data_IF_156970095183
#
_entry.id   IF_156970095183
#
_cell.length_a   1.000
_cell.length_b   1.000
_cell.length_c   1.000
_cell.angle_alpha   90.00
_cell.angle_beta   90.00
_cell.angle_gamma   90.00
#
_symmetry.space_group_name_H-M   'P 1'
#
loop_
_entity.id
_entity.type
_entity.pdbx_description
1 polymer ?
#
# COMPACT_ATOMS: atom_id res chain seq x y z
N UNK A 1 1.84 1.24 17.67
CA UNK A 1 2.75 0.46 16.81
C UNK A 1 3.55 0.54 16.01
N UNK A 2 4.69 -0.73 15.76
CA UNK A 2 5.72 -0.07 15.08
C UNK A 2 4.98 -0.81 13.66
N UNK A 3 5.89 -0.46 12.84
CA UNK A 3 5.63 -0.70 11.16
C UNK A 3 7.11 -0.80 10.27
N UNK A 4 8.01 -1.41 11.55
CA UNK A 4 9.27 -1.47 11.12
C UNK A 4 9.94 -2.79 10.23
N UNK A 5 9.01 -3.82 10.98
CA UNK A 5 8.89 -5.25 10.58
C UNK A 5 8.06 -5.46 8.69
N UNK A 6 7.11 -4.96 8.55
CA UNK A 6 6.35 -4.58 7.54
C UNK A 6 7.06 -3.41 6.08
N UNK A 7 7.92 -2.08 6.70
CA UNK A 7 8.72 -1.31 5.68
C UNK A 7 10.26 -2.38 5.64
N UNK A 8 10.79 -3.39 6.89
CA UNK A 8 11.87 -3.95 5.79
C UNK A 8 11.39 -5.30 5.16
N UNK A 9 10.46 -5.36 5.32
CA UNK A 9 9.90 -6.50 4.56
C UNK A 9 9.33 -5.76 3.24
N UNK A 10 8.73 -4.67 2.94
CA UNK A 10 8.30 -3.97 2.03
C UNK A 10 9.56 -3.73 1.05
N UNK A 11 10.84 -3.05 1.81
CA UNK A 11 11.82 -2.90 1.36
C UNK A 11 12.96 -3.85 0.99
N UNK A 12 12.74 -5.12 1.17
CA UNK A 12 13.69 -6.30 0.92
C UNK A 12 12.88 -6.51 -0.60
N UNK A 13 11.94 -6.69 -0.55
CA UNK A 13 11.03 -7.67 -1.75
C UNK A 13 10.50 -5.97 -3.06
N UNK A 14 11.20 -4.72 -2.46
CA UNK A 14 11.19 -4.13 -3.61
C UNK A 14 12.82 -3.15 -4.04
N UNK A 15 13.47 -4.27 -2.95
CA UNK A 15 15.11 -3.12 -3.32
C UNK A 15 15.57 -3.35 -4.77
N UNK A 16 14.92 -4.08 -5.39
CA UNK A 16 15.73 -3.93 -7.59
C UNK A 16 14.66 -3.72 -8.15
N UNK A 17 13.68 -3.04 -8.03
CA UNK A 17 12.65 -2.29 -9.27
C UNK A 17 13.05 -1.05 -10.00
N UNK A 18 13.72 -1.47 -11.42
CA UNK A 18 13.96 -0.19 -11.78
C UNK A 18 12.84 0.53 -12.45
N UNK A 19 11.59 0.09 -12.35
CA UNK A 19 10.57 0.49 -13.33
C UNK A 19 9.92 1.79 -12.38
N UNK A 20 10.33 1.62 -10.90
CA UNK A 20 9.67 3.39 -10.10
C UNK A 20 9.20 2.99 -9.42
N UNK A 21 8.27 1.49 -9.13
CA UNK A 21 7.45 0.62 -8.27
C UNK A 21 8.48 0.43 -7.09
N UNK A 22 9.30 1.56 -6.31
CA UNK A 22 10.83 0.80 -5.78
C UNK A 22 10.05 1.70 -3.92
N UNK A 23 10.75 0.95 -2.65
CA UNK A 23 10.31 1.53 -1.71
C UNK A 23 10.22 2.85 -1.03
N UNK A 24 10.75 3.69 -2.02
CA UNK A 24 10.61 4.97 -2.47
C UNK A 24 9.13 5.62 -2.66
N UNK A 25 8.94 5.11 -3.75
CA UNK A 25 7.30 4.91 -4.26
C UNK A 25 6.58 4.56 -3.11
N UNK A 26 6.89 3.77 -2.46
CA UNK A 26 5.59 3.32 -1.08
C UNK A 26 5.55 3.98 0.03
N UNK A 27 6.75 4.36 0.15
CA UNK A 27 7.63 5.73 1.30
C UNK A 27 6.80 7.03 1.09
N UNK A 28 6.36 7.30 -0.34
CA UNK A 28 6.07 8.60 -0.65
C UNK A 28 4.36 8.53 -0.61
N UNK A 29 3.35 7.35 -0.99
CA UNK A 29 2.35 6.88 -0.96
C UNK A 29 1.57 6.99 0.24
N UNK A 30 2.53 6.53 1.15
CA UNK A 30 2.07 6.01 2.86
C UNK A 30 2.48 7.36 3.34
N UNK A 31 3.11 8.57 3.09
CA UNK A 31 3.22 9.64 3.44
C UNK A 31 1.62 10.47 3.06
N UNK A 32 1.26 10.64 1.82
CA UNK A 32 0.39 11.36 1.13
C UNK A 32 -1.09 10.71 1.97
N UNK A 33 -1.31 9.34 1.86
CA UNK A 33 -2.37 8.83 2.43
C UNK A 33 -2.57 8.96 4.03
N UNK A 34 -1.45 9.12 4.61
CA UNK A 34 -1.67 9.52 6.12
C UNK A 34 -2.34 11.08 5.83
N UNK A 35 -1.60 11.81 5.41
CA UNK A 35 -2.11 13.31 5.48
C UNK A 35 -3.64 13.14 4.86
N UNK A 36 -4.09 13.01 3.90
CA UNK A 36 -5.50 12.58 3.51
C UNK A 36 -6.24 12.16 3.95
N UNK A 37 -5.98 10.84 4.68
CA UNK A 37 -6.69 10.12 5.75
C UNK A 37 -7.12 11.10 7.01
N UNK A 38 -5.80 12.16 7.86
CA UNK A 38 -5.72 12.45 8.90
C UNK A 38 -6.62 14.36 8.56
N UNK A 39 -6.65 14.86 7.55
CA UNK A 39 -7.37 15.75 6.59
C UNK A 39 -8.57 15.61 6.20
N UNK A 40 -8.91 14.91 5.43
CA UNK A 40 -10.55 14.51 5.26
C UNK A 40 -11.31 13.68 6.40
N UNK A 41 -10.61 12.65 7.69
CA UNK A 41 -11.61 11.97 8.56
C UNK A 41 -11.54 12.68 9.99
N UNK A 42 -10.67 13.91 9.66
CA UNK A 42 -10.51 14.48 11.34
C UNK A 42 -9.49 13.43 11.94
N UNK A 43 -8.82 12.68 12.06
CA UNK A 43 -8.32 11.71 12.88
C UNK A 43 -7.00 12.02 13.38
N UNK A 44 -6.65 11.49 14.75
CA UNK A 44 -5.15 11.45 15.32
C UNK A 44 -4.37 10.63 14.87
N UNK A 45 -3.44 10.77 15.33
CA UNK A 45 -2.10 9.36 15.46
C UNK A 45 -2.57 7.88 16.00
N UNK A 46 -3.44 8.22 16.83
CA UNK A 46 -4.12 6.78 17.89
C UNK A 46 -5.34 6.05 17.24
N UNK A 47 -5.42 6.41 15.96
CA UNK A 47 -7.10 5.98 14.99
C UNK A 47 -6.22 4.74 14.46
N UNK A 48 -6.58 3.57 14.65
CA UNK A 48 -6.32 2.04 14.16
C UNK A 48 -6.32 2.20 12.55
N UNK A 49 -7.32 2.66 11.82
CA UNK A 49 -7.63 3.16 10.52
C UNK A 49 -5.93 3.65 10.06
N UNK A 50 -5.37 4.64 10.95
CA UNK A 50 -3.94 5.25 10.51
C UNK A 50 -2.75 4.56 10.10
N UNK A 51 -3.24 3.22 11.52
CA UNK A 51 -2.18 1.88 11.12
C UNK A 51 -2.86 0.98 9.71
N UNK A 52 -3.62 1.12 9.24
CA UNK A 52 -4.48 0.07 8.41
C UNK A 52 -3.89 1.03 7.39
N UNK A 53 -4.43 1.97 6.65
CA UNK A 53 -3.65 2.98 5.72
C UNK A 53 -2.30 3.05 5.77
N UNK A 54 -0.97 3.12 6.52
CA UNK A 54 0.40 2.90 6.21
C UNK A 54 0.67 1.79 6.01
N UNK A 55 0.14 0.58 6.89
CA UNK A 55 0.43 -0.84 6.72
C UNK A 55 0.27 -1.07 5.08
N UNK A 56 -0.73 -0.64 4.85
CA UNK A 56 -1.71 -1.31 3.11
C UNK A 56 -0.47 -0.42 2.06
N UNK A 57 -0.27 0.94 2.77
CA UNK A 57 0.67 2.39 1.57
C UNK A 57 2.05 1.09 1.01
N UNK A 58 2.69 0.20 2.40
CA UNK A 58 3.69 -0.57 2.39
C UNK A 58 4.01 -1.89 1.67
N UNK A 59 2.23 -1.77 1.62
CA UNK A 59 2.55 -3.31 1.13
C UNK A 59 1.95 -3.32 0.01
N UNK A 60 0.88 -2.68 -0.69
CA UNK A 60 0.70 -2.64 -1.89
C UNK A 60 1.38 -3.25 -3.40
N UNK A 61 2.12 -2.49 -3.60
CA UNK A 61 3.06 -2.79 -4.69
C UNK A 61 3.72 -4.17 -4.24
N UNK A 62 3.75 -4.83 -3.07
CA UNK A 62 4.78 -5.89 -3.14
C UNK A 62 4.00 -7.38 -3.27
N UNK A 63 2.56 -7.41 -3.61
CA UNK A 63 2.34 -8.54 -4.22
C UNK A 63 1.39 -8.05 -5.73
N UNK A 64 2.18 -6.96 -6.42
CA UNK A 64 1.86 -6.52 -8.02
C UNK A 64 2.85 -7.78 -8.73
N UNK A 65 2.32 -8.46 -9.56
CA UNK A 65 3.46 -9.29 -10.64
C UNK A 65 4.66 -8.74 -11.15
N UNK A 66 3.95 -7.70 -11.01
CA UNK A 66 6.04 -7.17 -11.95
C UNK A 66 6.81 -7.46 -10.25
N UNK A 67 6.70 -7.49 -9.22
CA UNK A 67 7.55 -7.57 -8.04
C UNK A 67 7.36 -9.58 -7.64
N UNK A 68 6.23 -9.92 -7.86
CA UNK A 68 6.60 -11.53 -7.72
C UNK A 68 5.57 -12.54 -8.66
N UNK A 69 6.40 -13.31 -8.64
CA UNK A 69 5.51 -14.35 -10.00
C UNK A 69 4.65 -15.16 -9.09
N UNK A 70 4.64 -15.01 -7.83
CA UNK A 70 3.79 -16.10 -6.82
C UNK A 70 3.13 -14.89 -6.03
N UNK A 71 1.95 -14.36 -6.00
CA UNK A 71 1.35 -14.01 -5.53
C UNK A 71 0.54 -14.44 -4.24
N UNK A 72 0.17 -15.83 -4.89
CA UNK A 72 -0.39 -16.41 -3.79
C UNK A 72 0.97 -16.68 -2.50
N UNK A 73 2.31 -17.27 -2.44
CA UNK A 73 3.14 -16.93 -2.01
C UNK A 73 3.12 -15.67 -0.72
N UNK A 74 3.12 -14.73 -1.78
CA UNK A 74 3.72 -13.74 -1.14
C UNK A 74 2.31 -13.33 -0.60
N UNK A 75 1.42 -13.49 -0.60
CA UNK A 75 -0.02 -13.07 0.26
C UNK A 75 0.02 -14.07 1.49
N UNK A 76 0.74 -15.42 1.63
CA UNK A 76 0.97 -15.47 2.89
C UNK A 76 1.85 -15.24 3.81
N UNK A 77 3.20 -14.79 3.14
CA UNK A 77 4.36 -13.89 3.57
C UNK A 77 3.46 -12.68 4.63
N UNK A 78 2.80 -11.85 3.50
CA UNK A 78 2.05 -10.84 4.34
C UNK A 78 1.38 -11.06 5.37
N UNK A 79 0.60 -12.54 5.32
CA UNK A 79 -0.44 -12.75 6.81
C UNK A 79 0.75 -13.49 7.94
N UNK A 80 2.14 -13.38 7.97
CA UNK A 80 2.54 -14.04 8.62
C UNK A 80 3.25 -12.68 9.32
N UNK A 81 3.52 -11.86 8.68
CA UNK A 81 4.18 -10.36 8.99
C UNK A 81 2.96 -10.09 9.64
N UNK A 82 1.44 -9.54 9.21
CA UNK A 82 0.55 -8.99 10.12
C UNK A 82 0.09 -9.68 11.44
N UNK A 83 0.68 -10.92 11.37
CA UNK A 83 0.29 -12.00 12.64
C UNK A 83 1.40 -11.49 13.76
N UNK A 84 1.97 -11.22 13.51
CA UNK A 84 3.54 -10.74 14.87
C UNK A 84 2.50 -9.16 15.19
N UNK A 85 2.37 -8.60 14.42
CA UNK A 85 1.38 -7.13 15.41
C UNK A 85 0.58 -7.69 15.92
N UNK A 86 0.76 -6.28 16.83
CA UNK A 86 -0.47 -6.85 17.68
C UNK A 86 -1.79 -5.80 17.10
N UNK A 87 -2.29 -6.33 16.27
CA UNK A 87 -3.03 -5.38 15.80
C UNK A 87 -4.22 -6.45 15.74
N UNK A 88 -5.70 -6.41 15.84
CA UNK A 88 -7.22 -6.15 15.71
C UNK A 88 -7.12 -7.16 14.29
N UNK A 89 -7.65 -8.39 14.36
CA UNK A 89 -8.17 -8.99 13.07
C UNK A 89 -8.91 -8.54 12.28
N UNK A 90 -9.91 -7.77 12.45
CA UNK A 90 -10.55 -7.13 11.64
C UNK A 90 -9.76 -5.94 10.42
N UNK A 91 -8.65 -5.05 11.46
CA UNK A 91 -7.92 -3.79 10.98
C UNK A 91 -6.70 -5.13 9.96
N UNK A 92 -6.01 -6.74 10.07
CA UNK A 92 -5.59 -7.22 9.47
C UNK A 92 -6.30 -7.76 8.01
N UNK A 93 -7.84 -8.07 8.15
CA UNK A 93 -7.95 -8.82 6.91
C UNK A 93 -8.46 -6.94 5.79
N UNK A 94 -9.13 -5.90 6.64
CA UNK A 94 -8.94 -4.61 5.62
C UNK A 94 -7.45 -4.67 4.93
N UNK A 95 -6.62 -4.28 5.97
CA UNK A 95 -5.24 -4.52 5.27
C UNK A 95 -4.88 -5.66 4.17
N UNK A 96 -5.35 -6.52 3.96
CA UNK A 96 -4.94 -7.37 2.83
C UNK A 96 -6.36 -7.79 1.68
N UNK A 97 -7.67 -6.96 1.93
CA UNK A 97 -8.35 -6.60 0.75
C UNK A 97 -7.72 -5.27 0.11
N UNK A 98 -7.03 -3.88 1.15
CA UNK A 98 -7.17 -3.15 0.78
C UNK A 98 -5.76 -3.29 -0.90
N UNK A 99 -4.64 -4.13 -0.37
CA UNK A 99 -3.40 -4.35 -1.02
C UNK A 99 -4.12 -5.06 -2.56
N UNK A 100 -5.50 -6.38 -2.31
CA UNK A 100 -5.87 -6.80 -3.14
C UNK A 100 -6.58 -6.31 -4.01
N UNK A 101 -7.13 -5.25 -3.97
CA UNK A 101 -8.46 -4.65 -4.28
C UNK A 101 -8.36 -3.38 -4.55
N UNK A 102 -7.50 -2.79 -4.39
CA UNK A 102 -7.30 -0.86 -4.91
C UNK A 102 -6.56 -1.24 -5.95
N UNK A 103 -5.54 -2.49 -7.11
CA UNK A 103 -4.95 -1.57 -7.97
C UNK A 103 -5.96 -1.20 -9.29
N UNK A 104 -5.08 -0.41 -10.27
CA UNK A 104 -6.34 -0.19 -11.39
C UNK A 104 -6.97 -0.75 -12.40
N UNK A 105 -6.20 -1.89 -12.78
CA UNK A 105 -6.19 -3.04 -13.43
C UNK A 105 -7.92 -4.12 -12.71
N UNK A 106 -7.46 -4.09 -11.41
CA UNK A 106 -8.93 -4.83 -10.72
C UNK A 106 -10.00 -3.98 -10.82
N UNK A 107 -9.63 -2.49 -10.90
CA UNK A 107 -11.14 -1.74 -9.91
C UNK A 107 -11.90 -1.38 -11.76
N UNK A 108 -10.89 -1.69 -12.95
CA UNK A 108 -11.69 -1.73 -14.29
C UNK A 108 -12.74 -2.32 -14.52
N UNK A 109 -12.70 -3.52 -14.24
CA UNK A 109 -13.61 -4.91 -14.47
C UNK A 109 -14.88 -4.99 -12.80
N UNK A 110 -14.43 -4.73 -12.05
CA UNK A 110 -14.88 -5.20 -11.04
C UNK A 110 -15.79 -4.02 -9.65
N UNK A 111 -15.28 -2.63 -9.77
CA UNK A 111 -15.46 -1.84 -9.09
C UNK A 111 -15.55 -2.16 -7.86
N UNK A 112 -14.11 -2.67 -7.27
CA UNK A 112 -14.44 -3.10 -6.05
C UNK A 112 -14.62 -1.96 -4.78
N UNK A 113 -15.72 -2.27 -4.19
CA UNK A 113 -16.22 -1.45 -2.41
C UNK A 113 -14.61 -1.01 -1.34
N UNK A 114 -14.11 -0.67 -1.69
CA UNK A 114 -12.76 0.20 -0.53
C UNK A 114 -13.67 -0.01 0.79
N UNK A 115 -12.93 0.00 1.82
CA UNK A 115 -12.83 1.07 2.83
C UNK A 115 -12.32 2.50 2.88
N UNK A 116 -12.45 3.27 3.92
CA UNK A 116 -11.76 4.65 3.70
C UNK A 116 -10.49 4.91 3.70
N UNK A 117 -9.97 4.04 4.66
CA UNK A 117 -8.53 3.64 4.61
C UNK A 117 -8.09 3.05 3.28
N UNK A 118 -8.44 2.39 2.42
CA UNK A 118 -8.45 1.87 1.17
C UNK A 118 -8.34 2.99 -0.04
N UNK A 119 -9.62 3.69 0.26
CA UNK A 119 -9.74 4.62 -0.43
C UNK A 119 -9.18 5.71 -0.72
N UNK A 120 -8.40 5.77 0.29
CA UNK A 120 -7.29 6.84 0.72
C UNK A 120 -6.04 6.48 0.18
N UNK A 121 -5.63 5.42 0.52
CA UNK A 121 -4.03 4.68 -0.15
C UNK A 121 -4.66 4.11 -1.36
N UNK A 122 -5.51 4.22 -2.42
CA UNK A 122 -5.97 4.28 -3.63
C UNK A 122 -5.37 5.84 -4.11
N UNK A 123 -6.29 6.86 -3.40
CA UNK A 123 -6.02 7.73 -4.02
C UNK A 123 -4.74 8.78 -4.17
N UNK A 124 -4.02 8.16 -2.91
CA UNK A 124 -2.17 8.42 -2.89
C UNK A 124 -1.75 8.33 -3.35
N UNK A 125 -1.88 6.81 -3.98
CA UNK A 125 -0.81 6.15 -5.14
C UNK A 125 -1.41 6.63 -6.46
N UNK A 126 -2.61 6.82 -6.66
CA UNK A 126 -2.81 7.19 -7.91
C UNK A 126 -1.87 8.74 -8.33
N UNK A 127 -2.48 9.75 -7.30
CA UNK A 127 -1.62 11.03 -7.29
C UNK A 127 -0.43 11.00 -7.09
N UNK A 128 0.34 10.09 -6.56
CA UNK A 128 2.29 10.10 -6.82
C UNK A 128 2.36 9.34 -8.32
N UNK A 129 1.56 8.98 -8.88
CA UNK A 129 1.36 8.77 -10.39
C UNK A 129 1.51 10.00 -11.55
N UNK A 130 1.23 11.04 -10.67
CA UNK A 130 0.65 12.00 -11.38
C UNK A 130 1.94 13.55 -10.98
N UNK A 131 2.05 14.56 -12.13
CA UNK A 131 2.75 15.66 -11.87
C UNK A 131 4.53 15.22 -12.00
N UNK A 132 5.32 16.02 -11.56
CA UNK A 132 6.50 15.62 -12.27
C UNK A 132 6.86 14.69 -11.64
N UNK A 133 7.02 14.10 -10.96
CA UNK A 133 6.93 12.59 -10.12
C UNK A 133 6.59 11.53 -11.34
N UNK A 134 5.22 11.66 -11.24
CA UNK A 134 4.70 10.71 -12.73
C UNK A 134 4.89 10.86 -14.09
N UNK A 135 5.40 12.14 -14.19
CA UNK A 135 6.38 12.45 -15.83
C UNK A 135 7.41 11.81 -15.82
N UNK A 136 8.68 11.49 -14.84
CA UNK A 136 9.81 10.89 -14.82
C UNK A 136 9.75 9.58 -14.36
N UNK A 137 8.27 9.03 -13.79
CA UNK A 137 8.36 7.41 -13.85
C UNK A 137 7.61 6.94 -14.73
N UNK A 138 6.98 7.90 -15.31
CA UNK A 138 6.30 7.34 -16.89
C UNK A 138 7.17 6.93 -17.90
N UNK A 139 8.89 7.85 -18.13
CA UNK A 139 9.78 7.72 -18.81
C UNK A 139 10.74 6.88 -18.11
N UNK A 140 11.08 7.00 -16.91
CA UNK A 140 11.70 5.12 -16.40
C UNK A 140 10.82 4.18 -16.68
N UNK A 141 9.50 4.04 -16.79
CA UNK A 141 9.00 2.55 -17.09
C UNK A 141 8.75 2.39 -18.70
N UNK A 142 8.09 3.32 -19.55
CA UNK A 142 8.09 3.32 -20.72
C UNK A 142 9.04 2.53 -22.24
#
# INVERSE_FOLDING_TARGET
MSLDDIKSFSKENMAFDPTGHDFLHAQRVAKLAQKIYTEDFKKDETDIGLYVVKAASYLHDTIDEKVTADKKNRLREVRIILSHENIATPAREDILDIIQHMSYSDNIEHHYQLSNEGKCVQDADRLDALGAIGIARAFAYG
#
